data_IF_787043252136
#
_entry.id   IF_787043252136
#
_cell.length_a   1.000
_cell.length_b   1.000
_cell.length_c   1.000
_cell.angle_alpha   90.00
_cell.angle_beta   90.00
_cell.angle_gamma   90.00
#
_symmetry.space_group_name_H-M   'P 1'
#
loop_
_entity.id
_entity.type
_entity.pdbx_description
1 polymer ?
#
# COMPACT_ATOMS: atom_id res chain seq x y z
N UNK A 1 -81.19 1.96 44.64
CA UNK A 1 -80.89 2.14 43.05
C UNK A 1 -80.04 2.41 42.39
N UNK A 2 -78.60 1.62 42.00
CA UNK A 2 -77.60 2.65 41.30
C UNK A 2 -77.98 2.78 39.92
N UNK A 3 -78.33 3.81 39.21
CA UNK A 3 -77.92 4.23 37.93
C UNK A 3 -76.48 4.52 37.78
N UNK A 4 -75.87 3.61 36.88
CA UNK A 4 -74.53 3.63 36.27
C UNK A 4 -74.15 4.80 35.67
N UNK A 5 -72.99 5.59 35.90
CA UNK A 5 -72.51 6.20 35.04
C UNK A 5 -71.83 5.45 34.18
N UNK A 6 -72.53 5.49 32.77
CA UNK A 6 -71.63 4.95 31.83
C UNK A 6 -70.67 6.27 31.46
N UNK A 7 -69.48 5.83 31.76
CA UNK A 7 -68.36 6.69 30.88
C UNK A 7 -68.44 6.38 29.96
N UNK A 8 -68.18 7.18 28.44
CA UNK A 8 -67.93 7.19 27.51
C UNK A 8 -66.33 6.62 27.82
N UNK A 9 -65.98 5.55 27.27
CA UNK A 9 -65.05 4.59 26.77
C UNK A 9 -64.30 5.89 25.54
N UNK A 10 -63.39 6.81 26.30
CA UNK A 10 -62.49 7.66 25.11
C UNK A 10 -62.01 7.00 24.31
N UNK A 11 -62.78 6.70 22.94
CA UNK A 11 -62.32 6.40 21.69
C UNK A 11 -61.21 7.57 21.03
N UNK A 12 -60.04 7.02 20.73
CA UNK A 12 -58.61 8.05 20.08
C UNK A 12 -59.43 8.31 19.40
N UNK A 13 -59.49 10.06 19.15
CA UNK A 13 -60.17 10.64 18.08
C UNK A 13 -59.42 10.94 17.23
N UNK A 14 -59.82 10.37 15.91
CA UNK A 14 -58.98 10.59 14.53
C UNK A 14 -58.25 11.00 14.65
N UNK A 15 -57.60 12.22 14.97
CA UNK A 15 -56.87 13.55 15.24
C UNK A 15 -55.56 12.91 15.92
N UNK A 16 -55.89 12.16 16.77
CA UNK A 16 -54.65 11.50 17.50
C UNK A 16 -53.69 10.13 16.82
N UNK A 17 -54.78 9.62 16.18
CA UNK A 17 -54.34 8.18 15.19
C UNK A 17 -53.84 9.23 13.92
N UNK A 18 -53.72 10.19 13.43
CA UNK A 18 -53.23 11.05 12.51
C UNK A 18 -52.09 11.59 12.66
N UNK A 19 -51.78 12.24 13.96
CA UNK A 19 -50.74 12.89 14.33
C UNK A 19 -49.56 11.67 14.92
N UNK A 20 -50.08 10.51 15.37
CA UNK A 20 -49.66 9.01 16.14
C UNK A 20 -48.60 8.82 14.43
N UNK A 21 -49.54 8.46 13.97
CA UNK A 21 -49.09 7.90 12.51
C UNK A 21 -48.27 8.36 11.57
N UNK A 22 -47.88 9.69 11.36
CA UNK A 22 -47.31 10.58 10.64
C UNK A 22 -46.15 11.27 11.50
N UNK A 23 -46.10 10.83 12.90
CA UNK A 23 -44.96 10.88 13.48
C UNK A 23 -44.40 9.93 13.26
N UNK A 24 -44.84 8.79 13.16
CA UNK A 24 -43.84 7.44 12.99
C UNK A 24 -43.64 6.97 11.52
N UNK A 25 -44.21 7.71 10.86
CA UNK A 25 -43.92 7.52 9.56
C UNK A 25 -42.64 8.21 9.26
N UNK A 26 -42.05 9.72 9.74
CA UNK A 26 -41.15 10.99 10.06
C UNK A 26 -40.31 10.13 10.73
N UNK A 27 -40.39 9.28 12.19
CA UNK A 27 -39.51 8.91 12.55
C UNK A 27 -38.79 7.46 11.84
N UNK A 28 -39.70 6.75 10.77
CA UNK A 28 -39.27 5.88 10.25
C UNK A 28 -38.47 6.30 9.15
N UNK A 29 -38.59 7.13 8.56
CA UNK A 29 -37.49 7.56 6.95
C UNK A 29 -36.55 8.40 7.49
N UNK A 30 -36.18 9.14 9.28
CA UNK A 30 -35.44 9.59 9.64
C UNK A 30 -34.38 8.38 10.12
N UNK A 31 -34.85 6.77 10.45
CA UNK A 31 -34.07 6.24 10.87
C UNK A 31 -33.91 5.76 9.72
N UNK A 32 -34.46 5.20 8.96
CA UNK A 32 -34.20 4.64 7.47
C UNK A 32 -33.47 5.17 6.84
N UNK A 33 -32.99 6.58 6.65
CA UNK A 33 -31.72 7.44 6.42
C UNK A 33 -30.59 7.55 7.32
N UNK A 34 -30.68 7.68 8.12
CA UNK A 34 -29.52 7.35 9.61
C UNK A 34 -28.80 5.65 9.38
N UNK A 35 -29.67 4.95 8.92
CA UNK A 35 -29.46 3.33 8.74
C UNK A 35 -28.53 3.39 7.41
N UNK A 36 -28.97 3.87 6.21
CA UNK A 36 -28.25 3.50 5.02
C UNK A 36 -26.87 4.31 4.72
N UNK A 37 -27.33 5.51 6.16
CA UNK A 37 -25.79 6.36 6.13
C UNK A 37 -24.70 5.51 6.82
N UNK A 38 -24.83 5.26 8.24
CA UNK A 38 -24.17 4.41 8.96
C UNK A 38 -23.55 3.03 8.06
N UNK A 39 -24.47 2.43 7.40
CA UNK A 39 -24.30 1.47 6.65
C UNK A 39 -22.75 1.27 5.30
N UNK A 40 -23.22 2.84 4.71
CA UNK A 40 -22.43 3.26 3.69
C UNK A 40 -20.72 3.93 4.10
N UNK A 41 -20.91 4.31 5.58
CA UNK A 41 -19.71 4.98 6.31
C UNK A 41 -18.82 2.98 6.92
N UNK A 42 -19.81 2.08 7.45
CA UNK A 42 -18.87 0.81 7.50
C UNK A 42 -18.54 0.39 6.47
N UNK A 43 -19.34 0.04 5.30
CA UNK A 43 -18.56 -0.08 4.00
C UNK A 43 -17.33 0.45 3.38
N UNK A 44 -16.99 1.92 4.09
CA UNK A 44 -15.74 2.62 3.34
C UNK A 44 -14.74 2.26 4.60
N UNK A 45 -15.02 2.46 5.46
CA UNK A 45 -14.07 2.32 7.02
C UNK A 45 -13.44 0.85 6.84
N UNK A 46 -14.51 -0.14 6.34
CA UNK A 46 -13.78 -1.74 5.49
C UNK A 46 -13.21 -1.63 4.58
N UNK A 47 -13.25 -1.00 3.52
CA UNK A 47 -12.72 -0.92 2.26
C UNK A 47 -11.24 -0.23 2.56
N UNK A 48 -11.39 0.96 3.15
CA UNK A 48 -10.13 1.78 3.88
C UNK A 48 -9.04 1.14 4.74
N UNK A 49 -9.56 0.17 5.44
CA UNK A 49 -8.72 -0.58 6.35
C UNK A 49 -8.33 -1.74 5.39
N UNK A 50 -8.89 -2.66 4.57
CA UNK A 50 -7.81 -3.35 3.06
C UNK A 50 -7.22 -2.78 2.33
N UNK A 51 -7.47 -1.79 2.50
CA UNK A 51 -6.25 -0.80 1.43
C UNK A 51 -5.13 -0.39 2.10
N UNK A 52 -5.41 0.05 3.25
CA UNK A 52 -4.42 0.32 4.22
C UNK A 52 -3.54 -1.15 4.53
N UNK A 53 -3.97 -1.88 5.06
CA UNK A 53 -3.21 -3.26 5.37
C UNK A 53 -2.32 -3.46 3.63
N UNK A 54 -2.65 -3.67 2.60
CA UNK A 54 -2.27 -3.99 1.62
C UNK A 54 -1.18 -3.11 1.02
N UNK A 55 -1.38 -1.53 1.05
CA UNK A 55 -0.30 -0.62 1.63
C UNK A 55 0.80 -1.08 2.40
N UNK A 56 0.70 -1.52 3.63
CA UNK A 56 1.56 -1.76 4.50
C UNK A 56 2.19 -3.28 4.45
N UNK A 57 1.31 -4.17 3.48
CA UNK A 57 2.02 -5.66 2.94
C UNK A 57 3.05 -5.17 1.54
N UNK A 58 2.82 -4.49 0.74
CA UNK A 58 3.54 -3.33 -0.47
C UNK A 58 4.51 -3.26 0.62
N UNK A 59 4.63 -2.24 1.05
CA UNK A 59 5.78 -1.47 1.81
C UNK A 59 6.71 -2.40 2.34
N UNK A 60 6.32 -3.02 3.40
CA UNK A 60 6.63 -4.59 3.79
C UNK A 60 7.67 -5.33 2.86
N UNK A 61 6.74 -5.32 1.53
CA UNK A 61 7.41 -6.09 0.66
C UNK A 61 8.99 -5.52 0.07
N UNK A 62 8.56 -4.17 -0.26
CA UNK A 62 9.92 -3.28 -0.49
C UNK A 62 10.93 -2.90 0.21
N UNK A 63 10.47 -3.12 1.58
CA UNK A 63 11.98 -3.18 2.27
C UNK A 63 12.40 -4.34 2.42
N UNK A 64 11.76 -5.71 2.27
CA UNK A 64 12.53 -6.71 2.37
C UNK A 64 13.31 -6.70 1.14
N UNK A 65 12.80 -6.23 -0.10
CA UNK A 65 13.58 -6.35 -1.59
C UNK A 65 15.02 -5.50 -1.22
N UNK A 66 14.35 -4.14 -0.95
CA UNK A 66 15.26 -3.47 -0.73
C UNK A 66 17.03 -3.86 0.37
N UNK A 67 16.45 -4.48 1.25
CA UNK A 67 17.29 -4.83 2.37
C UNK A 67 18.43 -6.03 1.67
N UNK A 68 18.14 -6.81 0.60
CA UNK A 68 19.14 -7.49 -0.21
C UNK A 68 19.81 -6.76 -1.50
N UNK A 69 19.83 -5.46 -1.11
CA UNK A 69 20.32 -4.49 -1.95
C UNK A 69 22.24 -5.12 -1.75
N UNK A 70 22.85 -5.16 -3.43
CA UNK A 70 24.36 -5.62 -3.60
C UNK A 70 25.23 -3.84 -3.98
N UNK A 71 24.58 -3.27 -4.81
CA UNK A 71 24.83 -2.29 -5.71
C UNK A 71 24.76 -0.59 -4.75
N UNK A 72 25.41 0.30 -4.93
CA UNK A 72 24.90 1.35 -4.83
C UNK A 72 23.48 1.41 -5.44
N UNK A 73 22.64 2.13 -4.91
CA UNK A 73 20.83 2.06 -5.36
C UNK A 73 21.41 3.63 -6.55
N UNK A 74 19.98 3.52 -7.40
CA UNK A 74 19.99 4.61 -8.47
C UNK A 74 18.57 4.90 -7.97
N UNK A 75 18.79 6.29 -7.43
CA UNK A 75 17.63 6.83 -7.69
C UNK A 75 16.77 7.21 -8.70
N UNK A 76 15.44 7.33 -9.07
CA UNK A 76 15.42 8.12 -10.04
C UNK A 76 15.06 10.25 -9.22
N UNK A 77 15.03 11.00 -10.36
CA UNK A 77 15.13 12.41 -10.23
C UNK A 77 13.77 13.24 -9.47
N UNK A 78 12.85 12.41 -9.47
CA UNK A 78 11.33 12.68 -9.08
C UNK A 78 10.88 11.82 -7.93
N UNK A 79 12.34 10.61 -7.25
CA UNK A 79 12.19 10.42 -6.18
C UNK A 79 11.30 8.99 -6.23
N UNK A 80 10.32 8.48 -7.25
CA UNK A 80 9.55 7.81 -7.62
C UNK A 80 10.33 6.17 -7.90
N UNK A 81 11.68 6.30 -8.56
CA UNK A 81 11.79 4.82 -8.67
C UNK A 81 13.45 4.82 -7.73
N UNK A 82 13.27 3.22 -7.85
CA UNK A 82 14.97 2.75 -7.40
C UNK A 82 15.00 1.75 -8.06
N UNK A 83 16.46 1.87 -8.42
CA UNK A 83 17.25 0.47 -9.20
C UNK A 83 18.34 0.03 -8.34
N UNK A 84 17.95 -1.26 -7.96
CA UNK A 84 19.28 -1.86 -7.51
C UNK A 84 19.70 -3.66 -7.74
N UNK A 85 20.92 -3.63 -7.46
CA UNK A 85 20.98 -5.08 -7.90
C UNK A 85 20.56 -5.83 -6.22
N UNK A 86 19.87 -6.54 -6.71
CA UNK A 86 19.33 -7.48 -5.31
C UNK A 86 19.87 -9.34 -5.78
N UNK A 87 20.01 -9.65 -3.83
CA UNK A 87 20.15 -11.44 -3.80
C UNK A 87 19.36 -11.99 -3.58
N UNK A 88 19.42 -13.71 -4.04
CA UNK A 88 18.37 -14.14 -2.83
C UNK A 88 17.01 -14.39 -3.49
N UNK A 89 17.46 -14.22 -5.76
CA UNK A 89 16.46 -14.36 -6.70
C UNK A 89 17.44 -15.45 -7.43
N UNK A 90 16.26 -16.52 -8.04
CA UNK A 90 16.69 -17.19 -8.87
C UNK A 90 15.82 -17.38 -10.31
N UNK A 91 15.88 -17.19 -11.98
CA UNK A 91 15.19 -17.55 -12.57
C UNK A 91 14.85 -19.05 -12.77
N UNK A 92 13.50 -18.96 -12.88
CA UNK A 92 13.04 -20.74 -13.34
C UNK A 92 12.55 -20.42 -14.47
N UNK A 93 13.52 -21.03 -15.43
CA UNK A 93 13.39 -21.32 -16.62
C UNK A 93 11.91 -21.97 -16.97
N UNK A 94 11.62 -22.64 -16.54
CA UNK A 94 10.33 -23.21 -16.52
C UNK A 94 8.63 -22.79 -16.66
N UNK A 95 8.81 -21.75 -15.67
CA UNK A 95 7.63 -21.10 -14.86
C UNK A 95 8.22 -19.69 -16.05
N UNK A 96 8.84 -19.24 -16.53
CA UNK A 96 9.35 -18.17 -16.58
C UNK A 96 9.39 -16.70 -16.01
N UNK A 97 9.57 -17.15 -14.68
CA UNK A 97 9.54 -16.01 -13.70
C UNK A 97 10.85 -16.20 -12.50
N UNK A 98 11.27 -15.31 -12.26
CA UNK A 98 12.34 -15.09 -11.00
C UNK A 98 11.28 -15.53 -9.84
N UNK A 99 11.79 -15.71 -8.73
CA UNK A 99 11.43 -16.48 -7.64
C UNK A 99 12.28 -16.18 -6.82
N UNK A 100 11.79 -16.35 -5.23
CA UNK A 100 12.59 -15.80 -4.08
C UNK A 100 13.43 -16.79 -3.69
N UNK A 101 14.57 -16.86 -3.18
CA UNK A 101 14.80 -18.38 -2.53
C UNK A 101 15.08 -17.79 -1.01
N UNK A 102 14.94 -19.03 -0.29
CA UNK A 102 14.87 -18.38 1.32
C UNK A 102 16.14 -18.07 1.93
N UNK A 103 16.41 -16.67 2.41
CA UNK A 103 16.93 -15.74 3.08
C UNK A 103 18.01 -16.92 3.88
N UNK A 104 17.63 -18.05 4.36
CA UNK A 104 18.18 -18.90 5.48
C UNK A 104 19.08 -20.15 4.32
N UNK A 105 18.80 -20.19 3.60
CA UNK A 105 19.46 -21.23 2.40
C UNK A 105 20.34 -20.57 1.78
N UNK A 106 20.78 -19.06 1.77
CA UNK A 106 21.92 -18.80 0.82
C UNK A 106 22.98 -17.76 1.65
N UNK A 107 24.56 -17.87 1.27
CA UNK A 107 25.09 -17.07 1.90
C UNK A 107 26.22 -16.21 1.20
N UNK A 108 26.71 -15.42 1.51
CA UNK A 108 28.22 -14.79 1.12
C UNK A 108 29.57 -15.24 1.15
N UNK A 109 29.85 -15.31 0.05
CA UNK A 109 31.62 -16.46 0.22
C UNK A 109 32.36 -14.89 -0.18
N UNK A 110 33.70 -15.39 -0.10
CA UNK A 110 34.47 -14.39 -0.20
C UNK A 110 35.77 -15.08 -0.99
N UNK A 111 36.41 -14.41 -2.50
CA UNK A 111 37.15 -15.67 -3.16
C UNK A 111 38.54 -14.68 -2.54
N UNK A 112 39.50 -14.92 -1.98
CA UNK A 112 40.15 -14.50 -1.98
C UNK A 112 41.20 -14.13 -3.23
N UNK A 113 41.08 -14.83 -4.04
CA UNK A 113 42.32 -14.86 -5.63
C UNK A 113 41.31 -13.78 -6.14
N UNK A 114 40.62 -13.56 -6.36
CA UNK A 114 39.69 -12.72 -6.79
C UNK A 114 39.54 -11.01 -6.16
N UNK A 115 39.69 -11.50 -5.34
CA UNK A 115 39.39 -10.10 -4.28
C UNK A 115 37.87 -9.61 -4.20
N UNK A 116 36.86 -10.67 -4.65
CA UNK A 116 35.83 -10.56 -4.62
C UNK A 116 34.66 -11.47 -3.79
N UNK A 117 33.63 -10.62 -3.76
CA UNK A 117 32.27 -11.95 -2.74
C UNK A 117 31.28 -11.86 -3.96
N UNK A 118 31.16 -13.50 -3.78
CA UNK A 118 30.57 -14.17 -4.62
C UNK A 118 28.73 -15.11 -3.41
N UNK A 119 27.86 -15.54 -4.08
CA UNK A 119 26.87 -16.23 -3.31
C UNK A 119 26.75 -17.16 -3.81
N UNK A 120 26.47 -18.35 -2.37
CA UNK A 120 26.15 -19.03 -2.80
C UNK A 120 24.54 -20.06 -2.41
N UNK A 121 24.05 -21.14 -2.32
CA UNK A 121 22.82 -21.82 -2.40
C UNK A 121 23.63 -22.33 -1.01
N UNK A 122 22.57 -23.35 -0.12
CA UNK A 122 22.67 -24.06 0.65
C UNK A 122 23.60 -24.95 0.27
N UNK A 123 23.89 -25.36 -0.46
CA UNK A 123 24.80 -26.80 -1.24
C UNK A 123 26.12 -26.46 -1.77
N UNK A 124 26.28 -25.18 -1.72
CA UNK A 124 27.68 -24.73 -2.15
C UNK A 124 27.70 -23.95 -3.59
N UNK A 125 26.35 -24.11 -4.57
CA UNK A 125 25.97 -23.88 -5.82
C UNK A 125 26.43 -21.89 -5.98
N UNK A 126 26.58 -21.35 -6.72
CA UNK A 126 26.76 -20.33 -7.37
C UNK A 126 25.24 -19.54 -7.62
N UNK A 127 25.14 -18.47 -6.68
CA UNK A 127 23.40 -17.76 -6.80
C UNK A 127 23.93 -16.31 -7.81
N UNK A 128 22.96 -16.36 -8.93
CA UNK A 128 23.04 -14.92 -9.67
C UNK A 128 22.83 -13.63 -8.53
N UNK A 129 23.13 -12.68 -9.33
CA UNK A 129 22.61 -11.54 -8.82
C UNK A 129 21.75 -10.75 -9.79
N UNK A 130 20.57 -10.45 -9.30
CA UNK A 130 19.43 -10.00 -10.21
C UNK A 130 19.30 -8.54 -9.90
N UNK A 131 18.76 -7.87 -11.26
CA UNK A 131 18.73 -6.31 -11.60
C UNK A 131 17.25 -6.52 -10.55
N UNK A 132 16.80 -5.09 -9.95
CA UNK A 132 15.48 -4.91 -9.14
C UNK A 132 15.47 -3.81 -9.41
N UNK A 133 14.36 -3.34 -10.19
CA UNK A 133 13.30 -2.02 -10.41
C UNK A 133 12.42 -1.92 -9.55
N UNK A 134 12.36 -1.17 -8.77
CA UNK A 134 10.83 -0.68 -7.67
C UNK A 134 10.26 1.08 -8.42
N UNK A 135 9.33 0.39 -8.64
CA UNK A 135 9.14 1.67 -9.01
C UNK A 135 7.24 2.14 -8.78
N UNK A 136 6.93 3.68 -8.21
CA UNK A 136 6.03 3.91 -8.31
C UNK A 136 5.52 4.66 -9.96
N UNK A 137 4.28 3.81 -10.34
CA UNK A 137 3.84 4.29 -11.77
C UNK A 137 2.53 4.95 -11.37
N UNK A 138 2.16 5.95 -11.57
CA UNK A 138 1.35 7.07 -11.80
C UNK A 138 0.03 6.26 -12.22
N UNK A 139 -1.14 6.53 -12.11
CA UNK A 139 -2.60 6.32 -13.19
C UNK A 139 -2.61 6.95 -14.00
N UNK A 140 -2.22 8.33 -13.93
CA UNK A 140 -2.40 9.25 -15.43
C UNK A 140 -0.84 10.06 -15.17
N UNK A 141 -1.10 10.63 -16.34
CA UNK A 141 0.30 11.41 -17.02
C UNK A 141 -0.28 13.06 -16.66
N UNK A 142 -1.53 13.32 -16.63
CA UNK A 142 -2.19 14.85 -16.58
C UNK A 142 -1.92 15.08 -14.89
N UNK A 143 -1.42 15.94 -14.79
CA UNK A 143 -0.84 16.60 -13.41
C UNK A 143 -2.39 17.23 -12.54
N UNK A 144 -3.29 17.55 -13.50
CA UNK A 144 -4.26 17.77 -13.12
C UNK A 144 -5.28 17.22 -13.05
N UNK A 145 -5.54 15.96 -13.21
CA UNK A 145 -5.76 14.57 -12.73
C UNK A 145 -5.80 14.32 -11.42
N UNK A 146 -7.04 13.91 -10.45
CA UNK A 146 -7.15 13.39 -9.32
C UNK A 146 -6.42 12.15 -9.26
N UNK A 147 -5.84 11.26 -10.56
CA UNK A 147 -5.43 10.35 -10.73
C UNK A 147 -4.09 10.26 -11.08
N UNK A 148 -3.36 11.79 -11.13
CA UNK A 148 -1.86 11.48 -11.38
C UNK A 148 -1.49 11.09 -9.90
N UNK A 149 -1.71 11.61 -8.77
CA UNK A 149 -0.91 11.93 -7.70
C UNK A 149 -1.65 9.69 -6.88
N UNK A 150 -1.98 8.85 -7.58
CA UNK A 150 -2.33 7.38 -7.24
C UNK A 150 -1.34 6.87 -8.68
N UNK A 151 -1.48 6.05 -8.19
CA UNK A 151 -0.54 4.77 -8.88
C UNK A 151 -0.32 3.34 -8.41
N UNK A 152 0.50 2.75 -9.43
CA UNK A 152 0.81 1.16 -8.82
C UNK A 152 2.22 1.11 -8.35
N UNK A 153 2.69 0.51 -7.07
CA UNK A 153 3.80 0.09 -7.43
C UNK A 153 4.12 -1.52 -7.51
N UNK A 154 5.14 -1.26 -8.70
CA UNK A 154 5.83 -2.42 -9.45
C UNK A 154 7.14 -2.83 -8.98
N UNK A 155 7.43 -3.49 -8.32
CA UNK A 155 8.79 -4.50 -8.62
C UNK A 155 9.03 -5.31 -10.20
N UNK A 156 10.11 -4.42 -10.78
CA UNK A 156 10.82 -5.71 -12.02
C UNK A 156 12.24 -6.12 -11.62
N UNK A 157 12.03 -7.96 -11.65
CA UNK A 157 13.43 -8.32 -11.68
C UNK A 157 13.84 -8.60 -12.67
N UNK A 158 14.95 -8.69 -13.12
CA UNK A 158 15.20 -8.93 -14.04
C UNK A 158 17.46 -9.61 -14.54
N UNK A 159 17.79 -9.97 -15.42
CA UNK A 159 19.52 -10.63 -15.93
C UNK A 159 20.01 -9.54 -16.56
N UNK A 160 19.38 -8.76 -16.48
CA UNK A 160 19.77 -7.32 -17.66
C UNK A 160 19.46 -7.52 -19.09
N UNK A 161 18.67 -8.80 -19.28
CA UNK A 161 18.69 -8.88 -20.86
C UNK A 161 17.29 -9.28 -20.70
N UNK A 162 16.82 -10.42 -21.33
CA UNK A 162 15.87 -11.18 -21.55
C UNK A 162 14.66 -11.40 -21.30
N UNK A 163 15.05 -11.73 -19.75
CA UNK A 163 14.18 -12.59 -18.80
C UNK A 163 14.25 -11.75 -17.73
N UNK A 164 12.94 -11.85 -17.66
CA UNK A 164 12.59 -10.35 -16.77
C UNK A 164 11.12 -10.76 -16.28
N UNK A 165 11.00 -10.51 -15.01
CA UNK A 165 9.61 -10.57 -14.54
C UNK A 165 9.11 -9.57 -13.18
N UNK A 166 7.53 -8.75 -13.89
CA UNK A 166 6.86 -7.70 -13.28
C UNK A 166 6.14 -8.42 -12.42
N UNK A 167 5.98 -7.83 -10.85
CA UNK A 167 5.24 -7.81 -9.88
C UNK A 167 4.63 -6.87 -9.59
N UNK A 168 3.32 -6.34 -9.70
CA UNK A 168 2.34 -5.48 -8.57
C UNK A 168 2.49 -5.85 -7.15
N UNK A 169 2.83 -4.96 -6.30
CA UNK A 169 2.97 -5.20 -5.38
C UNK A 169 1.90 -4.23 -4.69
N UNK A 170 1.06 -3.88 -5.02
CA UNK A 170 -0.01 -2.89 -4.66
C UNK A 170 -0.55 -2.12 -5.57
N UNK A 171 -2.03 -1.81 -5.61
CA UNK A 171 -2.40 -1.12 -6.91
C UNK A 171 -3.08 0.22 -5.77
N UNK A 172 -3.13 1.13 -6.98
CA UNK A 172 -4.00 2.56 -6.52
C UNK A 172 -3.23 3.01 -4.88
N UNK A 173 -2.19 3.13 -4.99
CA UNK A 173 -1.70 3.96 -3.74
C UNK A 173 -1.61 5.31 -4.19
N UNK A 174 -1.72 5.91 -3.66
CA UNK A 174 -2.13 7.40 -3.89
C UNK A 174 -2.25 8.55 -2.50
N UNK A 175 -2.15 10.18 -2.21
CA UNK A 175 -2.10 10.58 -1.05
C UNK A 175 -3.03 12.07 -1.96
N UNK A 176 -3.42 12.73 -1.16
CA UNK A 176 -4.59 13.95 -1.07
C UNK A 176 -3.49 15.18 -0.64
N UNK A 177 -1.86 14.29 0.54
CA UNK A 177 -1.58 15.02 1.10
C UNK A 177 -0.60 15.55 0.08
N UNK A 178 -0.79 16.94 0.65
CA UNK A 178 0.40 18.40 0.05
C UNK A 178 1.20 18.62 0.93
N UNK A 179 2.19 19.39 0.24
CA UNK A 179 3.67 19.83 0.75
C UNK A 179 3.11 21.26 1.01
N UNK A 180 4.03 22.05 2.31
CA UNK A 180 4.28 23.46 2.70
C UNK A 180 3.63 24.78 1.33
N UNK A 181 4.20 24.34 0.23
CA UNK A 181 4.27 25.32 -1.03
C UNK A 181 2.95 24.44 -1.22
N UNK A 182 1.55 23.99 -1.24
CA UNK A 182 0.62 23.41 -1.86
C UNK A 182 0.45 22.29 -3.10
N UNK A 183 1.69 22.14 -3.63
CA UNK A 183 1.94 20.88 -4.15
C UNK A 183 1.28 19.63 -3.56
N UNK A 184 0.68 18.96 -4.57
CA UNK A 184 0.45 17.36 -3.73
C UNK A 184 1.85 16.47 -3.79
N UNK A 185 2.01 15.81 -2.81
CA UNK A 185 3.00 14.99 -2.63
C UNK A 185 2.94 13.70 -3.17
N UNK A 186 4.22 12.83 -3.65
CA UNK A 186 4.05 11.74 -4.49
C UNK A 186 3.39 10.39 -3.15
N UNK A 187 2.64 9.42 -3.63
CA UNK A 187 2.68 8.20 -2.71
C UNK A 187 3.86 7.58 -2.07
N UNK A 188 4.52 7.48 -3.04
CA UNK A 188 5.77 6.69 -2.51
C UNK A 188 7.13 7.37 -2.92
N UNK A 189 7.79 7.44 -2.49
CA UNK A 189 9.53 8.13 -2.24
C UNK A 189 10.59 7.51 -2.19
N UNK A 190 11.57 7.30 -3.49
CA UNK A 190 12.83 7.09 -2.48
C UNK A 190 13.67 7.87 -2.40
N UNK A 191 14.77 8.04 -1.34
CA UNK A 191 15.48 9.04 -1.05
C UNK A 191 17.05 8.61 -0.61
N UNK A 192 17.55 8.85 -1.21
CA UNK A 192 19.19 8.38 -1.20
C UNK A 192 19.69 9.06 0.54
N UNK A 193 20.27 8.37 1.25
CA UNK A 193 20.56 8.73 2.45
C UNK A 193 22.02 8.14 2.93
N UNK A 194 22.52 9.14 2.13
CA UNK A 194 24.34 7.84 2.53
C UNK A 194 24.38 6.93 1.86
N UNK A 195 24.25 5.47 2.91
CA UNK A 195 24.34 4.43 2.73
C UNK A 195 23.15 3.13 2.64
N UNK A 196 22.06 3.92 3.12
CA UNK A 196 20.56 3.87 3.13
C UNK A 196 19.89 4.65 2.08
N UNK A 197 18.48 3.51 1.91
CA UNK A 197 17.38 4.12 1.10
C UNK A 197 16.94 4.27 2.02
N UNK A 198 16.61 5.54 2.20
CA UNK A 198 15.07 6.22 2.89
C UNK A 198 13.71 5.68 1.75
N UNK A 199 12.87 5.20 2.42
CA UNK A 199 11.44 4.87 1.86
C UNK A 199 10.60 5.68 2.25
N UNK A 200 9.51 6.19 1.89
CA UNK A 200 8.44 6.97 2.39
C UNK A 200 7.64 6.61 1.75
N UNK A 201 6.39 6.23 2.33
CA UNK A 201 4.85 6.15 1.74
C UNK A 201 3.88 7.10 2.33
N UNK A 202 2.94 8.20 1.53
CA UNK A 202 2.08 8.77 1.62
C UNK A 202 1.14 7.95 1.59
N UNK A 203 -0.29 8.62 2.50
CA UNK A 203 -1.66 8.07 1.71
C UNK A 203 -2.59 9.11 2.50
N UNK A 204 -3.43 9.40 1.88
CA UNK A 204 -4.85 9.57 1.69
C UNK A 204 -5.66 9.94 0.93
N UNK A 205 -6.94 9.30 1.01
CA UNK A 205 -7.68 8.93 0.14
C UNK A 205 -8.89 9.95 -0.58
N UNK A 206 -9.09 10.64 0.85
CA UNK A 206 -9.98 11.72 0.79
C UNK A 206 -9.38 12.92 1.48
N UNK A 207 -9.58 14.05 0.62
CA UNK A 207 -9.05 15.75 1.15
C UNK A 207 -9.03 15.65 2.78
N UNK A 208 -10.62 14.82 3.57
CA UNK A 208 -11.42 15.35 4.76
C UNK A 208 -10.42 14.33 5.45
N UNK A 209 -10.05 12.92 5.16
CA UNK A 209 -9.43 11.67 5.75
C UNK A 209 -7.95 12.62 6.48
N UNK A 210 -7.17 12.13 7.80
CA UNK A 210 -6.68 12.31 8.51
C UNK A 210 -5.06 11.69 7.39
N UNK A 211 -4.14 12.43 6.98
CA UNK A 211 -3.12 11.31 5.91
C UNK A 211 -2.48 10.57 7.13
N UNK A 212 -1.62 9.58 6.52
CA UNK A 212 -1.38 8.49 6.84
C UNK A 212 0.15 8.37 6.11
N UNK A 213 1.69 8.62 7.03
CA UNK A 213 2.73 8.35 6.46
C UNK A 213 3.36 6.75 7.22
N UNK A 214 4.22 6.19 6.05
CA UNK A 214 4.53 5.77 6.59
C UNK A 214 6.69 5.78 6.26
N UNK A 215 7.66 5.74 6.90
CA UNK A 215 8.48 5.80 6.48
C UNK A 215 9.64 4.82 7.25
N UNK A 216 10.68 4.36 6.31
CA UNK A 216 11.76 3.42 6.95
C UNK A 216 12.94 3.75 6.47
N UNK A 217 13.51 3.87 7.06
CA UNK A 217 14.99 3.54 6.59
C UNK A 217 15.91 2.73 6.04
N UNK A 218 16.61 1.95 4.94
CA UNK A 218 16.69 0.78 4.57
C UNK A 218 18.46 0.58 4.52
N UNK A 219 19.24 -0.25 5.49
CA UNK A 219 20.32 -0.37 5.06
C UNK A 219 20.22 -1.89 4.24
N UNK A 220 21.19 -1.80 3.59
CA UNK A 220 21.49 -2.88 2.23
C UNK A 220 22.16 -3.62 3.30
N UNK A 221 21.61 -4.83 3.43
CA UNK A 221 22.59 -6.00 4.27
C UNK A 221 23.42 -6.61 3.67
N UNK A 222 23.57 -6.68 2.32
CA UNK A 222 24.91 -6.87 1.50
C UNK A 222 25.54 -6.07 0.70
N UNK A 223 25.59 -4.86 0.51
CA UNK A 223 26.44 -3.50 0.36
C UNK A 223 27.73 -3.57 1.33
N UNK A 224 28.66 -3.62 0.82
CA UNK A 224 29.77 -3.28 1.36
C UNK A 224 30.73 -2.19 0.51
N UNK A 225 31.16 -0.79 1.82
CA UNK A 225 31.82 0.39 1.55
C UNK A 225 33.19 -0.52 0.99
N UNK A 226 33.81 0.18 -0.13
CA UNK A 226 34.75 -0.14 -0.62
C UNK A 226 35.50 -0.75 -2.06
N UNK A 227 34.14 -1.03 -2.67
CA UNK A 227 34.07 -1.37 -3.97
C UNK A 227 34.53 -0.27 -5.06
#
# INVERSE_FOLDING_TARGET
MQFQSNNPQSGATLIEILIASSVFIVVLILSLGAATEFSDYGKQADADAGIQLDCHRAFSRVESILRQGWTTPVISSDGTSVEVEVLGYEYDSVNETWQRIDPATWKRQYDTSTASYYFVDGDGFELPVANCLVEWQRNSTDPNSSDYYFGKLICTLSDGGVNSTMWTLSENLGTFETHENGDRKNAFEFILSGKSIEVRLHMQRDENEVPYSIRSRIQQRNFLDGQ
#
